data_IF_671712131109
#
_entry.id   IF_671712131109
#
_cell.length_a   1.000
_cell.length_b   1.000
_cell.length_c   1.000
_cell.angle_alpha   90.00
_cell.angle_beta   90.00
_cell.angle_gamma   90.00
#
_symmetry.space_group_name_H-M   'P 1'
#
loop_
_entity.id
_entity.type
_entity.pdbx_description
1 polymer ?
#
# COMPACT_ATOMS: atom_id res chain seq x y z
N UNK A 1 -11.49 -10.40 45.84
CA UNK A 1 -12.58 -9.84 45.11
C UNK A 1 -12.96 -8.04 45.21
N UNK A 2 -12.25 -7.57 44.10
CA UNK A 2 -11.85 -6.35 43.96
C UNK A 2 -12.35 -6.59 42.22
N UNK A 3 -13.53 -5.13 42.41
CA UNK A 3 -14.63 -5.05 41.04
C UNK A 3 -13.34 -4.66 39.74
N UNK A 4 -13.42 -4.32 38.50
CA UNK A 4 -12.79 -4.22 37.34
C UNK A 4 -12.59 -2.80 37.20
N UNK A 5 -13.30 -1.74 38.18
CA UNK A 5 -13.26 -0.26 37.86
C UNK A 5 -12.05 0.40 38.69
N UNK A 6 -12.10 -0.40 39.84
CA UNK A 6 -10.66 0.10 40.54
C UNK A 6 -9.48 1.25 40.29
N UNK A 7 -10.00 2.25 39.86
CA UNK A 7 -8.82 3.22 39.13
C UNK A 7 -8.01 3.44 39.74
N UNK A 8 -7.54 3.46 41.95
CA UNK A 8 -6.59 4.00 42.24
C UNK A 8 -5.56 2.97 42.47
N UNK A 9 -4.99 2.32 41.25
CA UNK A 9 -3.78 1.46 40.98
C UNK A 9 -2.86 1.94 39.48
N UNK A 10 -3.42 3.69 39.05
CA UNK A 10 -2.71 4.01 37.96
C UNK A 10 -1.95 5.51 38.54
N UNK A 11 -0.58 5.27 38.42
CA UNK A 11 0.18 6.26 38.79
C UNK A 11 -0.46 7.60 38.19
N UNK A 12 -1.06 8.38 39.43
CA UNK A 12 -1.15 10.31 39.51
C UNK A 12 0.36 10.58 39.03
N UNK A 13 1.16 10.96 38.23
CA UNK A 13 2.35 12.06 38.44
C UNK A 13 2.29 13.27 38.31
N UNK A 14 1.96 14.13 39.20
CA UNK A 14 2.29 15.43 39.49
C UNK A 14 3.27 15.53 40.12
N UNK A 15 3.95 16.32 39.58
CA UNK A 15 5.84 16.94 40.06
C UNK A 15 6.93 16.79 38.62
N UNK A 16 7.73 17.28 39.10
CA UNK A 16 8.82 17.09 38.12
C UNK A 16 9.68 15.62 37.93
N UNK A 17 9.81 15.08 37.23
CA UNK A 17 10.64 13.91 37.22
C UNK A 17 12.17 13.34 37.20
N UNK A 18 12.96 14.17 37.51
CA UNK A 18 14.33 13.81 37.61
C UNK A 18 14.54 13.52 38.91
N UNK A 19 14.13 13.15 39.89
CA UNK A 19 14.51 12.96 41.12
C UNK A 19 13.77 11.37 41.74
N UNK A 20 13.33 10.53 40.85
CA UNK A 20 12.97 9.12 40.82
C UNK A 20 13.90 7.80 40.87
N UNK A 21 14.47 7.56 42.30
CA UNK A 21 15.08 6.78 42.08
C UNK A 21 14.85 5.39 42.53
N UNK A 22 15.03 4.41 41.37
CA UNK A 22 14.48 3.11 41.43
C UNK A 22 15.19 2.23 42.26
N UNK A 23 14.58 1.74 43.68
CA UNK A 23 15.20 0.40 44.14
C UNK A 23 14.29 -0.70 43.94
N UNK A 24 15.14 -1.48 43.41
CA UNK A 24 14.46 -3.19 43.56
C UNK A 24 14.42 -3.67 41.99
N UNK A 25 15.44 -4.90 42.12
CA UNK A 25 15.83 -5.97 41.04
C UNK A 25 14.63 -6.61 40.74
N UNK A 26 14.49 -6.45 38.94
CA UNK A 26 13.82 -7.07 38.51
C UNK A 26 14.48 -7.21 37.00
N UNK A 27 14.47 -8.69 36.73
CA UNK A 27 15.90 -9.55 36.17
C UNK A 27 15.38 -9.73 34.41
N UNK A 28 14.35 -9.05 34.01
CA UNK A 28 13.12 -9.34 32.67
C UNK A 28 13.67 -7.88 32.13
N UNK A 29 14.42 -7.61 31.15
CA UNK A 29 14.64 -6.25 30.82
C UNK A 29 13.66 -5.75 29.65
N UNK A 30 12.57 -4.77 30.14
CA UNK A 30 11.65 -4.58 28.86
C UNK A 30 12.78 -3.57 28.28
N UNK A 31 12.40 -3.93 26.83
CA UNK A 31 13.05 -2.66 25.64
C UNK A 31 12.06 -1.72 25.79
N UNK A 32 12.73 -1.48 26.94
CA UNK A 32 12.38 0.51 26.40
C UNK A 32 12.37 1.52 25.12
N UNK A 33 11.28 1.31 24.30
CA UNK A 33 10.91 2.17 23.58
C UNK A 33 10.98 3.99 24.32
N UNK A 34 11.43 4.89 23.64
CA UNK A 34 11.14 6.02 24.91
C UNK A 34 9.85 6.39 24.00
N UNK A 35 9.15 6.89 24.85
CA UNK A 35 7.69 7.69 24.60
C UNK A 35 8.55 9.44 24.94
N UNK A 36 8.72 10.08 23.74
CA UNK A 36 8.89 11.56 24.39
C UNK A 36 7.78 12.27 23.81
N UNK A 37 7.32 13.37 24.52
CA UNK A 37 6.31 14.78 23.82
C UNK A 37 7.69 15.23 25.32
N UNK A 38 8.29 16.34 24.05
CA UNK A 38 8.80 17.63 24.32
C UNK A 38 10.08 17.47 23.58
N UNK A 39 10.06 18.30 22.26
CA UNK A 39 10.77 19.17 21.45
C UNK A 39 11.97 18.59 21.17
N UNK A 40 12.61 18.08 20.37
CA UNK A 40 14.00 17.60 19.89
C UNK A 40 13.82 16.23 20.50
N UNK A 41 13.00 15.25 19.92
CA UNK A 41 13.53 13.34 19.71
C UNK A 41 13.90 13.02 18.23
N UNK A 42 15.06 12.13 18.06
CA UNK A 42 15.26 12.19 16.72
C UNK A 42 14.50 10.67 16.67
N UNK A 43 13.28 10.63 17.12
CA UNK A 43 12.31 9.36 16.04
C UNK A 43 12.35 8.94 15.35
N UNK A 44 13.00 7.96 14.92
CA UNK A 44 12.72 7.33 13.40
C UNK A 44 11.73 6.53 13.45
N UNK A 45 11.08 6.13 14.89
CA UNK A 45 10.27 5.21 14.85
C UNK A 45 9.02 5.15 15.98
N UNK A 46 8.41 4.33 16.08
CA UNK A 46 6.90 4.43 17.29
C UNK A 46 6.43 2.47 16.80
N UNK A 47 6.10 2.01 18.37
CA UNK A 47 5.49 1.19 18.01
C UNK A 47 4.92 0.70 18.96
N UNK A 48 4.01 -0.18 18.83
CA UNK A 48 2.90 -0.21 19.97
C UNK A 48 2.25 -1.60 19.83
N UNK A 49 2.27 -2.62 21.04
CA UNK A 49 1.64 -3.90 21.82
C UNK A 49 0.05 -3.30 22.54
N UNK A 50 -0.54 -3.33 21.37
CA UNK A 50 -2.31 -3.15 21.63
C UNK A 50 -2.95 -3.98 22.60
N UNK A 51 -2.67 -5.54 22.89
CA UNK A 51 -3.24 -6.50 23.34
C UNK A 51 -2.07 -7.13 24.45
N UNK A 52 -1.56 -6.80 24.72
CA UNK A 52 -0.42 -6.91 25.79
C UNK A 52 0.14 -8.15 25.70
N UNK A 53 0.12 -8.91 24.61
CA UNK A 53 0.57 -10.68 24.56
C UNK A 53 2.24 -10.57 24.70
N UNK A 54 3.19 -9.23 24.12
CA UNK A 54 4.16 -8.97 24.07
C UNK A 54 4.87 -9.35 22.52
N UNK A 55 4.03 -9.00 21.52
CA UNK A 55 4.44 -9.28 20.29
C UNK A 55 3.86 -7.41 19.84
N UNK A 56 4.22 -6.92 18.66
CA UNK A 56 3.99 -5.78 18.53
C UNK A 56 2.89 -5.68 17.30
N UNK A 57 1.94 -4.97 17.67
CA UNK A 57 1.04 -4.80 16.57
C UNK A 57 1.29 -3.99 15.05
N UNK A 58 1.50 -2.66 15.59
CA UNK A 58 1.93 -1.78 14.94
C UNK A 58 3.32 -0.76 14.79
N UNK A 59 3.38 -0.41 13.91
CA UNK A 59 5.09 0.43 13.69
C UNK A 59 4.90 1.79 13.08
N UNK A 60 5.46 2.62 13.23
CA UNK A 60 5.36 4.29 13.27
C UNK A 60 6.43 4.54 12.75
N UNK A 61 7.05 4.89 11.16
CA UNK A 61 8.05 5.32 11.23
C UNK A 61 8.55 6.70 10.39
N UNK A 62 9.27 7.44 10.53
CA UNK A 62 9.74 8.97 10.45
C UNK A 62 10.89 9.00 9.96
N UNK A 63 11.35 8.63 8.73
CA UNK A 63 12.53 8.10 8.18
C UNK A 63 13.86 9.22 8.04
N UNK A 64 13.18 10.34 7.66
CA UNK A 64 13.84 11.42 7.31
C UNK A 64 13.55 12.51 8.62
N UNK A 65 12.91 12.12 9.81
CA UNK A 65 13.00 12.87 11.03
C UNK A 65 12.23 14.41 10.98
N UNK A 66 11.52 14.41 10.29
CA UNK A 66 10.76 16.11 9.63
C UNK A 66 9.47 15.94 10.67
N UNK A 67 9.09 15.09 10.85
CA UNK A 67 7.69 14.57 12.18
C UNK A 67 6.54 14.28 11.39
N UNK A 68 6.75 14.32 10.15
CA UNK A 68 5.64 13.80 9.29
C UNK A 68 6.03 11.77 9.23
N UNK A 69 4.65 11.11 8.96
CA UNK A 69 5.28 9.42 8.90
C UNK A 69 5.15 9.01 7.84
N UNK A 70 6.56 8.42 7.62
CA UNK A 70 6.96 7.95 6.15
C UNK A 70 5.87 5.93 5.96
N UNK A 71 5.90 5.62 7.17
CA UNK A 71 5.43 4.07 6.93
C UNK A 71 5.15 3.88 8.35
N UNK A 72 3.49 3.10 8.17
CA UNK A 72 3.19 2.47 9.41
C UNK A 72 3.00 1.22 9.02
N UNK A 73 3.05 -0.23 9.71
CA UNK A 73 3.18 -1.40 9.32
C UNK A 73 2.32 -2.02 10.67
N UNK A 74 1.18 -3.32 10.41
CA UNK A 74 0.34 -3.86 11.03
C UNK A 74 0.69 -5.28 11.04
N UNK A 75 1.01 -5.75 12.05
CA UNK A 75 0.56 -6.82 12.40
C UNK A 75 -0.72 -7.54 13.04
N UNK A 76 -1.64 -8.34 12.12
CA UNK A 76 -3.15 -8.32 12.00
C UNK A 76 -3.37 -10.09 12.90
N UNK A 77 -2.82 -10.83 12.50
CA UNK A 77 -2.49 -12.37 13.31
C UNK A 77 -1.53 -12.84 14.59
N UNK A 78 -0.80 -11.51 14.78
CA UNK A 78 0.05 -11.70 16.02
C UNK A 78 1.14 -12.62 15.92
N UNK A 79 1.84 -12.79 14.64
CA UNK A 79 2.75 -13.46 14.36
C UNK A 79 4.17 -12.86 14.18
N UNK A 80 4.19 -11.61 14.08
CA UNK A 80 5.70 -10.88 14.63
C UNK A 80 6.01 -10.53 13.22
N UNK A 81 4.80 -10.73 11.88
CA UNK A 81 5.79 -10.53 10.54
C UNK A 81 4.61 -9.63 10.07
N UNK A 82 4.48 -8.38 9.43
CA UNK A 82 3.48 -7.16 8.72
C UNK A 82 2.96 -7.74 7.75
N UNK A 83 1.74 -7.78 7.93
CA UNK A 83 0.27 -8.11 7.41
C UNK A 83 -0.49 -6.97 6.25
N UNK A 84 0.57 -5.84 6.59
CA UNK A 84 0.01 -4.44 6.11
C UNK A 84 0.91 -3.27 6.36
N UNK A 85 1.26 -3.11 5.08
CA UNK A 85 2.55 -2.05 5.38
C UNK A 85 2.13 -0.28 4.31
N UNK A 86 1.66 0.52 5.18
CA UNK A 86 1.47 1.87 4.26
C UNK A 86 2.35 2.31 4.27
N UNK A 87 2.84 3.21 2.99
CA UNK A 87 4.05 4.00 2.73
C UNK A 87 3.20 5.49 2.33
N UNK A 88 4.12 6.33 2.74
CA UNK A 88 4.21 7.85 1.83
C UNK A 88 5.48 7.86 1.35
N UNK A 89 5.42 7.85 -0.19
CA UNK A 89 6.44 7.92 -0.84
C UNK A 89 7.26 9.39 -1.32
N UNK A 90 6.34 10.35 -0.92
CA UNK A 90 6.70 11.42 -0.97
C UNK A 90 7.21 11.97 0.40
N UNK A 91 7.15 11.63 1.80
CA UNK A 91 7.50 11.89 3.01
C UNK A 91 6.74 13.19 3.00
N UNK A 92 5.60 13.29 3.39
CA UNK A 92 4.50 14.28 3.56
C UNK A 92 3.35 13.75 4.74
N UNK A 93 3.55 12.54 5.08
CA UNK A 93 2.57 12.05 6.07
C UNK A 93 1.06 11.42 4.71
N UNK A 94 1.24 12.19 3.77
CA UNK A 94 -0.05 11.17 2.90
C UNK A 94 0.39 9.67 2.41
N UNK A 95 -0.19 8.72 2.80
CA UNK A 95 -0.33 7.26 1.95
C UNK A 95 -0.28 7.34 0.58
N UNK A 96 0.17 6.67 -0.14
CA UNK A 96 -0.32 6.79 -1.35
C UNK A 96 0.32 5.23 -1.89
N UNK A 97 0.72 4.33 -0.86
CA UNK A 97 0.61 2.71 -1.43
C UNK A 97 0.40 2.00 0.13
N UNK A 98 0.05 1.28 -0.21
CA UNK A 98 -0.64 -0.31 0.66
C UNK A 98 -0.47 -1.23 0.24
N UNK A 99 0.77 -2.11 0.64
CA UNK A 99 0.73 -3.45 0.32
C UNK A 99 0.39 -4.49 1.76
N UNK A 100 0.00 -5.44 1.29
CA UNK A 100 -0.95 -6.78 2.06
C UNK A 100 -0.42 -7.40 1.75
N UNK A 101 0.31 -8.35 2.99
CA UNK A 101 0.69 -9.81 2.53
C UNK A 101 -0.27 -10.64 3.33
N UNK A 102 -0.92 -11.17 2.43
CA UNK A 102 -2.44 -12.01 3.22
C UNK A 102 -1.91 -13.90 3.84
N UNK A 103 -0.51 -13.79 2.90
CA UNK A 103 -0.28 -15.46 2.99
C UNK A 103 0.88 -15.45 4.27
N UNK A 104 1.92 -14.34 4.87
CA UNK A 104 2.57 -14.30 5.48
C UNK A 104 3.80 -14.68 5.30
N UNK A 105 3.86 -14.59 3.70
CA UNK A 105 5.40 -15.24 3.49
C UNK A 105 6.76 -14.00 3.24
N UNK A 106 5.87 -12.62 3.54
CA UNK A 106 6.94 -11.42 3.33
C UNK A 106 6.92 -10.14 2.28
N UNK A 107 5.94 -11.39 1.31
CA UNK A 107 5.98 -10.48 0.06
C UNK A 107 4.33 -9.80 -0.18
N UNK A 108 3.99 -9.25 -0.85
CA UNK A 108 3.37 -8.56 -1.01
C UNK A 108 2.14 -9.14 -1.90
N UNK A 109 1.09 -9.63 -1.43
CA UNK A 109 -0.17 -9.91 -2.03
C UNK A 109 -0.71 -9.01 -2.92
N UNK A 110 -1.41 -7.75 -2.13
CA UNK A 110 -1.66 -7.11 -2.90
C UNK A 110 -1.21 -5.39 -2.92
N UNK A 111 -0.63 -4.85 -3.57
CA UNK A 111 -0.09 -3.61 -3.49
C UNK A 111 -1.22 -2.40 -4.32
N UNK A 112 -1.99 -1.36 -3.57
CA UNK A 112 -2.65 -0.10 -3.99
C UNK A 112 -1.96 0.94 -3.95
N UNK A 113 -2.00 1.53 -4.46
CA UNK A 113 -1.22 2.97 -5.56
C UNK A 113 -1.94 3.85 -5.45
N UNK A 114 -2.18 5.12 -4.75
CA UNK A 114 -2.82 6.39 -4.79
C UNK A 114 -1.86 7.59 -5.31
N UNK A 115 -1.72 7.50 -6.70
CA UNK A 115 -0.51 8.44 -7.18
C UNK A 115 -0.46 9.98 -6.94
N UNK A 116 -2.23 10.40 -7.27
CA UNK A 116 -2.56 11.44 -6.98
C UNK A 116 -2.84 12.53 -5.43
N UNK A 117 -3.04 11.23 -4.68
CA UNK A 117 -3.41 11.64 -3.02
C UNK A 117 -4.68 11.94 -3.01
N UNK A 118 -5.93 11.64 -4.06
CA UNK A 118 -6.88 12.21 -4.13
C UNK A 118 -7.92 11.30 -2.82
N UNK A 119 -7.55 10.37 -2.47
CA UNK A 119 -7.82 9.30 -1.51
C UNK A 119 -8.82 8.06 -2.43
N UNK A 120 -8.39 7.76 -4.02
CA UNK A 120 -8.88 6.74 -4.97
C UNK A 120 -7.61 6.39 -5.21
N UNK A 121 -7.91 4.88 -5.23
CA UNK A 121 -6.72 3.66 -6.08
C UNK A 121 -6.40 4.15 -7.53
N UNK A 122 -5.47 4.74 -8.04
CA UNK A 122 -5.45 4.81 -9.55
C UNK A 122 -4.29 3.13 -9.60
N UNK A 123 -3.85 2.39 -8.86
CA UNK A 123 -3.32 1.34 -9.36
C UNK A 123 -3.93 0.07 -8.36
N UNK A 124 -3.82 -1.06 -8.90
CA UNK A 124 -3.52 -2.49 -8.34
C UNK A 124 -2.13 -3.38 -8.74
N UNK A 125 -1.68 -3.86 -7.84
CA UNK A 125 -0.84 -4.89 -8.13
C UNK A 125 -1.29 -6.21 -7.15
N UNK A 126 -1.13 -7.58 -8.22
CA UNK A 126 -1.80 -8.78 -7.51
C UNK A 126 -0.90 -9.89 -7.51
N UNK A 127 -0.19 -10.34 -6.57
CA UNK A 127 0.50 -11.65 -7.04
C UNK A 127 -0.67 -12.77 -6.02
N UNK A 128 -1.04 -13.09 -7.23
CA UNK A 128 -2.45 -14.06 -6.84
C UNK A 128 -1.93 -15.63 -6.55
N UNK A 129 -0.59 -15.59 -7.14
CA UNK A 129 0.13 -17.40 -7.20
C UNK A 129 0.95 -17.85 -5.22
N UNK A 130 1.15 -16.24 -4.72
CA UNK A 130 2.35 -16.30 -3.93
C UNK A 130 3.59 -16.89 -3.89
N UNK A 131 4.11 -16.09 -5.00
CA UNK A 131 5.92 -16.59 -5.04
C UNK A 131 6.23 -14.81 -5.00
N UNK A 132 6.23 -14.10 -5.09
CA UNK A 132 6.29 -12.39 -4.65
C UNK A 132 6.85 -12.12 -6.19
N UNK A 133 6.28 -12.55 -7.29
CA UNK A 133 6.08 -11.24 -8.54
C UNK A 133 4.26 -11.29 -8.71
N UNK A 134 4.76 -10.53 -9.63
CA UNK A 134 3.16 -9.59 -9.98
C UNK A 134 2.66 -10.72 -11.09
N UNK A 135 1.53 -10.88 -10.98
CA UNK A 135 0.72 -11.90 -12.23
C UNK A 135 -0.11 -11.29 -12.74
N UNK A 136 -0.96 -9.80 -11.85
CA UNK A 136 -1.74 -9.01 -12.45
C UNK A 136 -1.08 -7.44 -11.84
N UNK A 137 -1.45 -6.34 -12.80
CA UNK A 137 -1.85 -5.09 -12.54
C UNK A 137 -2.72 -4.22 -13.23
N UNK A 138 -3.35 -3.65 -12.71
CA UNK A 138 -4.66 -2.47 -12.98
C UNK A 138 -4.59 -1.08 -12.90
N UNK A 139 -4.51 -0.19 -13.80
CA UNK A 139 -4.73 1.05 -13.76
C UNK A 139 -5.40 1.99 -14.62
N UNK A 140 -6.54 2.92 -13.27
CA UNK A 140 -7.13 4.18 -13.40
C UNK A 140 -5.94 5.27 -14.00
N UNK A 141 -6.20 5.24 -14.87
CA UNK A 141 -4.99 6.71 -16.08
C UNK A 141 -5.88 7.79 -15.44
N UNK A 142 -7.51 7.87 -15.67
CA UNK A 142 -7.42 9.48 -15.57
C UNK A 142 -8.40 9.70 -14.09
N UNK A 143 -8.50 8.77 -13.17
CA UNK A 143 -9.09 9.05 -11.87
C UNK A 143 -10.33 9.10 -11.95
N UNK A 144 -10.96 8.39 -12.96
CA UNK A 144 -12.61 8.29 -12.92
C UNK A 144 -13.25 7.08 -11.63
N UNK A 145 -12.70 6.69 -11.35
CA UNK A 145 -12.69 5.31 -10.41
C UNK A 145 -13.14 3.84 -11.07
N UNK A 146 -12.79 4.04 -12.36
CA UNK A 146 -12.73 2.79 -13.33
C UNK A 146 -11.11 2.61 -14.10
N UNK A 147 -11.01 1.18 -14.26
CA UNK A 147 -9.73 0.32 -15.17
C UNK A 147 -9.43 0.69 -16.30
N UNK A 148 -8.68 1.26 -16.33
CA UNK A 148 -8.51 1.84 -18.21
C UNK A 148 -7.38 0.56 -18.76
N UNK A 149 -6.66 0.01 -18.13
CA UNK A 149 -6.07 -1.03 -18.67
C UNK A 149 -5.71 -2.19 -17.57
N UNK A 150 -5.39 -3.09 -18.16
CA UNK A 150 -5.28 -4.66 -17.48
C UNK A 150 -4.05 -4.84 -17.88
N UNK A 151 -3.12 -5.27 -17.26
CA UNK A 151 -1.90 -6.08 -17.48
C UNK A 151 -1.70 -7.71 -16.76
N UNK A 152 -1.25 -8.69 -17.54
CA UNK A 152 -1.36 -9.68 -17.06
C UNK A 152 0.43 -10.58 -17.24
N UNK A 153 0.75 -11.09 -16.25
CA UNK A 153 2.20 -12.34 -16.70
C UNK A 153 1.06 -13.71 -16.71
N UNK A 154 1.17 -14.22 -18.05
CA UNK A 154 0.63 -15.47 -18.20
C UNK A 154 1.72 -16.75 -17.61
N UNK A 155 2.95 -16.66 -17.54
CA UNK A 155 3.97 -17.82 -17.66
C UNK A 155 4.60 -17.66 -16.49
N UNK A 156 4.32 -16.59 -15.34
CA UNK A 156 4.72 -16.61 -13.70
C UNK A 156 6.73 -16.27 -13.90
N UNK A 157 6.95 -15.59 -14.45
CA UNK A 157 7.86 -15.07 -14.79
C UNK A 157 8.46 -13.33 -14.28
N UNK A 158 7.50 -12.68 -13.70
CA UNK A 158 7.40 -11.22 -13.27
C UNK A 158 7.18 -10.96 -14.23
N UNK A 159 7.51 -10.86 -15.85
CA UNK A 159 7.12 -10.46 -17.14
C UNK A 159 5.94 -9.89 -17.28
N UNK A 160 4.78 -9.38 -17.68
CA UNK A 160 3.70 -8.84 -17.84
C UNK A 160 3.82 -9.51 -19.66
N UNK A 161 2.94 -10.23 -19.86
CA UNK A 161 2.62 -10.76 -21.45
C UNK A 161 2.02 -9.59 -22.08
N UNK A 162 0.84 -9.43 -21.00
CA UNK A 162 -0.76 -9.45 -22.19
C UNK A 162 -1.15 -8.05 -21.13
N UNK A 163 -1.88 -7.04 -21.73
CA UNK A 163 -2.40 -6.20 -22.17
C UNK A 163 -4.28 -5.81 -22.44
N UNK A 164 -5.04 -5.53 -21.87
CA UNK A 164 -6.26 -5.12 -22.09
C UNK A 164 -6.24 -3.71 -21.93
N UNK A 165 -6.77 -2.51 -22.86
CA UNK A 165 -6.90 -1.39 -22.38
C UNK A 165 -8.49 -0.63 -22.87
N UNK A 166 -9.10 -0.50 -22.33
CA UNK A 166 -10.51 0.67 -22.00
C UNK A 166 -10.27 1.86 -22.62
N UNK A 167 -10.83 2.75 -23.97
CA UNK A 167 -10.01 4.06 -24.20
C UNK A 167 -11.24 4.59 -24.37
N UNK A 168 -12.90 3.92 -23.90
CA UNK A 168 -14.07 4.68 -24.25
C UNK A 168 -14.71 4.50 -22.79
N UNK A 169 -14.17 4.01 -21.60
CA UNK A 169 -14.68 4.14 -20.38
C UNK A 169 -16.04 3.09 -19.97
N UNK A 170 -16.37 2.41 -21.03
CA UNK A 170 -17.75 1.58 -20.53
C UNK A 170 -17.21 0.15 -19.87
N UNK A 171 -16.01 -0.27 -19.05
CA UNK A 171 -15.45 -0.85 -18.61
C UNK A 171 -15.44 -2.13 -19.56
N UNK A 172 -15.18 -2.01 -20.95
CA UNK A 172 -14.80 -3.14 -21.73
C UNK A 172 -13.55 -2.70 -22.40
N UNK A 173 -12.50 -3.81 -22.66
CA UNK A 173 -11.18 -3.50 -23.46
C UNK A 173 -11.32 -3.26 -24.68
N UNK A 174 -10.94 -2.53 -25.40
CA UNK A 174 -10.87 -1.98 -26.54
C UNK A 174 -9.43 -2.42 -27.48
N UNK A 175 -8.95 -2.84 -26.90
CA UNK A 175 -7.32 -3.00 -27.78
C UNK A 175 -6.77 -4.19 -26.89
N UNK A 176 -6.34 -4.52 -27.27
CA UNK A 176 -5.14 -6.05 -26.60
C UNK A 176 -3.53 -5.89 -27.20
N UNK A 177 -3.05 -5.56 -26.69
CA UNK A 177 -1.64 -5.99 -26.52
C UNK A 177 -0.85 -7.28 -26.25
N UNK A 178 0.26 -7.93 -26.92
CA UNK A 178 0.53 -8.72 -26.24
C UNK A 178 2.65 -8.65 -26.52
N UNK A 179 3.62 -8.83 -25.48
CA UNK A 179 4.83 -8.85 -25.55
C UNK A 179 5.28 -10.45 -25.47
N UNK A 180 4.93 -11.42 -26.22
CA UNK A 180 5.15 -12.58 -26.11
C UNK A 180 6.81 -13.28 -26.47
N UNK A 181 7.92 -11.98 -26.27
CA UNK A 181 9.50 -12.18 -26.39
C UNK A 181 9.84 -11.45 -24.99
N UNK A 182 8.81 -11.03 -24.44
CA UNK A 182 9.45 -9.98 -22.84
C UNK A 182 10.42 -9.17 -23.60
N UNK A 183 10.21 -7.95 -24.68
CA UNK A 183 11.10 -7.45 -24.94
C UNK A 183 10.94 -6.08 -24.75
N UNK A 184 9.94 -5.53 -23.97
CA UNK A 184 9.32 -4.33 -23.78
C UNK A 184 9.19 -3.75 -25.17
N UNK A 185 9.06 -4.73 -26.56
CA UNK A 185 8.08 -4.31 -27.59
C UNK A 185 6.88 -4.74 -27.94
N UNK A 186 5.57 -3.78 -27.44
CA UNK A 186 4.47 -4.66 -27.25
C UNK A 186 3.90 -4.70 -28.69
N UNK A 187 3.13 -5.25 -28.98
CA UNK A 187 2.62 -5.77 -30.13
C UNK A 187 0.69 -6.00 -30.00
N UNK A 188 0.13 -4.99 -31.04
CA UNK A 188 -1.19 -5.34 -30.84
C UNK A 188 -1.61 -6.47 -31.40
N UNK A 189 -2.82 -6.91 -30.70
CA UNK A 189 -2.92 -8.20 -31.56
C UNK A 189 -4.38 -7.72 -31.96
N UNK A 190 -5.01 -8.27 -33.56
CA UNK A 190 -5.38 -8.04 -34.36
C UNK A 190 -7.01 -8.45 -34.04
N UNK A 191 -7.78 -6.98 -33.84
CA UNK A 191 -8.98 -7.08 -33.50
C UNK A 191 -9.60 -8.34 -34.01
N UNK A 192 -10.44 -8.99 -32.47
CA UNK A 192 -11.52 -10.22 -32.93
C UNK A 192 -12.77 -8.86 -32.65
N UNK A 193 -13.31 -8.41 -33.65
CA UNK A 193 -14.17 -7.45 -33.83
C UNK A 193 -15.32 -7.94 -32.51
N UNK A 194 -15.85 -7.39 -31.50
CA UNK A 194 -16.91 -7.60 -30.29
C UNK A 194 -18.04 -7.49 -31.52
N UNK A 195 -18.85 -8.51 -31.64
CA UNK A 195 -20.38 -8.89 -32.26
C UNK A 195 -21.10 -7.31 -31.73
N UNK A 196 -21.19 -6.97 -30.97
CA UNK A 196 -21.94 -6.17 -30.22
C UNK A 196 -21.13 -4.49 -29.83
N UNK A 197 -20.28 -4.48 -31.18
CA UNK A 197 -19.30 -2.84 -31.21
C UNK A 197 -20.05 -2.54 -32.83
N UNK A 198 -20.46 -1.45 -32.49
CA UNK A 198 -20.94 -1.27 -34.35
C UNK A 198 -19.72 -0.21 -34.29
N UNK A 199 -18.90 -0.64 -35.68
CA UNK A 199 -17.71 -0.23 -35.54
C UNK A 199 -17.42 1.46 -35.60
N UNK A 200 -16.45 1.84 -34.61
CA UNK A 200 -16.28 3.60 -34.32
C UNK A 200 -15.69 3.73 -35.75
N UNK A 201 -17.10 4.78 -36.49
CA UNK A 201 -16.25 5.69 -37.83
C UNK A 201 -15.14 6.96 -37.22
N UNK A 202 -14.24 6.51 -37.60
CA UNK A 202 -12.93 7.13 -37.38
C UNK A 202 -14.18 8.89 -37.26
N UNK A 203 -13.63 10.02 -36.42
CA UNK A 203 -13.99 11.19 -36.65
C UNK A 203 -14.04 11.65 -38.08
N UNK A 204 -15.02 12.18 -38.92
CA UNK A 204 -14.97 12.90 -40.11
C UNK A 204 -13.61 14.08 -40.20
N UNK A 205 -12.27 13.57 -41.40
CA UNK A 205 -11.21 14.80 -41.45
C UNK A 205 -11.87 15.50 -41.02
N UNK A 206 -11.03 16.42 -40.78
CA UNK A 206 -11.06 17.93 -40.85
C UNK A 206 -11.55 18.86 -42.35
N UNK A 207 -12.36 19.49 -42.34
CA UNK A 207 -12.52 19.99 -43.93
C UNK A 207 -11.24 20.72 -44.10
N UNK A 208 -10.98 20.60 -45.18
CA UNK A 208 -10.24 21.01 -45.53
C UNK A 208 -10.34 22.58 -45.76
N UNK A 209 -9.60 23.69 -45.21
CA UNK A 209 -9.63 25.11 -45.26
C UNK A 209 -9.34 25.12 -46.50
N UNK A 210 -10.48 25.52 -47.57
CA UNK A 210 -10.11 26.16 -48.87
C UNK A 210 -9.18 27.86 -48.95
N UNK A 211 -8.16 27.84 -48.70
CA UNK A 211 -7.63 29.17 -49.17
C UNK A 211 -6.74 29.29 -50.32
#
# INVERSE_FOLDING_TARGET
MTTPNDISINPQVTGNPEDAQFTGADTATPSSIPTSNSGVDSGYGSARDLDGDGIVDTIEIDLDGDGDIDQITHDLDGNGMADVVETSTAGDGRFDVIDIDSNGDGYADITQIDVDNDGRIDGVVLDTNFDGLADEADFDSDGDGRVDTVIVDTNGDGILDFAGIDVDGDGFADEFVTDPGQTGEWNPVPDFTDPAETPDTAPPAPDAIDL
#
